data_IF_718162354442
#
_entry.id   IF_718162354442
#
_cell.length_a   1.000
_cell.length_b   1.000
_cell.length_c   1.000
_cell.angle_alpha   90.00
_cell.angle_beta   90.00
_cell.angle_gamma   90.00
#
_symmetry.space_group_name_H-M   'P 1'
#
loop_
_entity.id
_entity.type
_entity.pdbx_description
1 polymer ?
#
# COMPACT_ATOMS: atom_id res chain seq x y z
N UNK A 1 12.18 3.87 8.44
CA UNK A 1 11.77 4.88 7.50
C UNK A 1 10.35 5.28 7.67
N UNK A 2 9.48 3.89 7.11
CA UNK A 2 7.95 3.78 7.16
C UNK A 2 7.16 3.79 8.30
N UNK A 3 8.23 2.64 9.22
CA UNK A 3 7.15 3.13 10.49
C UNK A 3 7.08 4.23 11.22
N UNK A 4 8.46 5.30 11.03
CA UNK A 4 8.42 6.40 11.43
C UNK A 4 7.26 7.57 10.83
N UNK A 5 6.68 6.79 9.66
CA UNK A 5 6.09 7.88 8.76
C UNK A 5 4.33 7.50 9.30
N UNK A 6 4.00 6.19 9.93
CA UNK A 6 3.42 5.86 10.29
C UNK A 6 2.70 6.56 12.10
N UNK A 7 4.01 6.80 12.36
CA UNK A 7 4.03 6.90 13.64
C UNK A 7 3.78 8.56 13.79
N UNK A 8 3.89 9.47 12.46
CA UNK A 8 3.70 10.79 12.25
C UNK A 8 2.47 11.65 12.34
N UNK A 9 1.84 10.61 11.70
CA UNK A 9 0.28 10.90 11.31
C UNK A 9 -0.78 10.38 11.71
N UNK A 10 -1.69 10.92 13.21
CA UNK A 10 -2.72 10.64 13.72
C UNK A 10 -3.97 9.57 12.84
N UNK A 11 -4.37 10.47 11.51
CA UNK A 11 -5.16 9.21 11.27
C UNK A 11 -4.60 8.21 10.37
N UNK A 12 -3.31 7.44 10.61
CA UNK A 12 -2.53 6.46 10.01
C UNK A 12 -3.30 5.50 10.81
N UNK A 13 -3.65 4.15 9.47
CA UNK A 13 -3.79 2.60 10.03
C UNK A 13 -2.98 2.23 10.81
N UNK A 14 -2.94 1.53 12.02
CA UNK A 14 -1.91 0.79 12.90
C UNK A 14 -1.25 -0.41 12.11
N UNK A 15 0.31 0.11 11.79
CA UNK A 15 1.21 -0.81 10.93
C UNK A 15 1.76 -1.93 11.50
N UNK A 16 1.55 -2.94 11.01
CA UNK A 16 1.32 -4.44 11.86
C UNK A 16 2.45 -4.55 11.26
N UNK A 17 3.25 -4.63 9.96
CA UNK A 17 4.57 -5.28 9.52
C UNK A 17 5.06 -4.30 8.02
N UNK A 18 6.41 -4.59 7.87
CA UNK A 18 6.83 -4.46 6.80
C UNK A 18 8.09 -4.98 6.22
N UNK A 19 8.16 -4.96 5.27
CA UNK A 19 8.48 -6.26 3.94
C UNK A 19 9.12 -5.68 2.46
N UNK A 20 10.34 -6.10 2.52
CA UNK A 20 11.19 -5.91 1.12
C UNK A 20 11.66 -7.17 0.76
N UNK A 21 11.09 -7.49 -0.65
CA UNK A 21 11.83 -8.76 -1.19
C UNK A 21 11.52 -9.18 -2.30
N UNK A 22 12.27 -10.31 -2.86
CA UNK A 22 12.17 -10.26 -4.41
C UNK A 22 11.34 -11.45 -4.93
N UNK A 23 10.24 -11.59 -5.43
CA UNK A 23 9.79 -12.27 -6.75
C UNK A 23 10.32 -12.46 -7.73
N UNK A 24 9.12 -13.62 -8.55
CA UNK A 24 9.65 -13.62 -9.92
C UNK A 24 9.22 -12.06 -10.52
N UNK A 25 8.63 -11.41 -10.39
CA UNK A 25 8.01 -10.19 -11.15
C UNK A 25 8.64 -9.05 -10.87
N UNK A 26 9.68 -9.19 -9.55
CA UNK A 26 10.36 -8.16 -9.60
C UNK A 26 10.55 -7.67 -7.94
N UNK A 27 11.28 -6.76 -7.33
CA UNK A 27 11.38 -6.38 -6.27
C UNK A 27 10.00 -5.45 -5.59
N UNK A 28 9.17 -6.51 -4.43
CA UNK A 28 8.16 -6.01 -3.73
C UNK A 28 8.57 -5.64 -2.54
N UNK A 29 7.37 -4.29 -2.11
CA UNK A 29 7.26 -3.67 -1.12
C UNK A 29 5.80 -3.66 -0.58
N UNK A 30 6.15 -4.30 0.55
CA UNK A 30 5.07 -4.97 0.88
C UNK A 30 4.43 -4.28 2.72
N UNK A 31 3.39 -3.80 2.99
CA UNK A 31 3.54 -3.79 4.48
C UNK A 31 2.03 -4.01 4.79
N UNK A 32 1.73 -4.38 5.92
CA UNK A 32 0.88 -4.78 6.76
C UNK A 32 -0.07 -3.97 7.45
N UNK A 33 -0.70 -3.68 7.41
CA UNK A 33 -1.80 -2.64 8.07
C UNK A 33 -3.27 -3.51 9.12
N UNK A 34 -3.96 -2.95 10.06
CA UNK A 34 -4.83 -2.98 10.69
C UNK A 34 -5.77 -1.78 10.35
N UNK A 35 -6.67 -2.32 9.44
CA UNK A 35 -8.18 -1.17 8.79
C UNK A 35 -9.10 -0.80 10.26
N UNK A 36 -9.36 0.32 10.00
CA UNK A 36 -11.00 0.22 10.32
C UNK A 36 -12.01 -0.22 9.34
N UNK A 37 -12.76 -0.67 9.64
CA UNK A 37 -14.09 -0.44 9.04
C UNK A 37 -14.93 0.41 7.64
N UNK A 38 -14.75 1.38 9.11
CA UNK A 38 -15.42 3.09 8.52
C UNK A 38 -14.48 3.44 7.60
N UNK A 39 -13.24 3.56 7.44
CA UNK A 39 -12.30 4.15 6.76
C UNK A 39 -11.43 2.97 5.93
N UNK A 40 -11.84 1.96 5.46
CA UNK A 40 -11.03 0.91 4.87
C UNK A 40 -10.15 1.61 2.93
N UNK A 41 -10.98 2.52 3.01
CA UNK A 41 -10.83 3.26 1.17
C UNK A 41 -9.54 4.55 1.88
N UNK A 42 -9.85 4.91 3.00
CA UNK A 42 -8.58 5.77 3.37
C UNK A 42 -7.57 5.19 3.85
N UNK A 43 -7.78 4.63 4.66
CA UNK A 43 -6.73 3.48 5.19
C UNK A 43 -6.16 2.86 3.94
N UNK A 44 -6.10 2.40 3.31
CA UNK A 44 -5.62 1.91 1.57
C UNK A 44 -4.80 3.03 1.19
N UNK A 45 -5.66 3.89 0.99
CA UNK A 45 -4.96 5.60 0.56
C UNK A 45 -3.68 6.26 1.04
N UNK A 46 -4.29 5.85 2.24
CA UNK A 46 -2.47 5.84 3.24
C UNK A 46 -1.70 5.33 2.96
N UNK A 47 -1.70 4.20 2.95
CA UNK A 47 -0.68 2.78 2.71
C UNK A 47 -0.44 3.42 1.44
N UNK A 48 -1.02 3.40 0.22
CA UNK A 48 -0.38 3.42 -1.09
C UNK A 48 0.93 4.63 -1.24
N UNK A 49 0.12 6.10 -0.50
CA UNK A 49 0.80 7.06 -0.25
C UNK A 49 1.84 6.84 0.41
N UNK A 50 1.88 6.22 1.29
CA UNK A 50 3.41 6.06 2.04
C UNK A 50 4.25 4.89 2.03
N UNK A 51 4.14 3.66 1.00
CA UNK A 51 4.58 2.94 0.44
C UNK A 51 5.53 3.88 -1.70
N UNK A 52 4.19 4.93 -1.72
CA UNK A 52 5.13 5.58 -3.23
C UNK A 52 6.23 6.28 -2.45
N UNK A 53 5.86 7.12 -1.90
CA UNK A 53 6.88 8.35 -1.25
C UNK A 53 8.19 7.59 -0.50
N UNK A 54 8.11 6.53 0.40
CA UNK A 54 8.64 5.74 0.58
C UNK A 54 9.52 5.19 -0.71
N UNK A 55 8.92 4.26 -1.45
CA UNK A 55 9.26 3.28 -2.44
C UNK A 55 10.14 4.58 -3.57
N UNK A 56 10.48 5.73 -3.74
CA UNK A 56 11.10 6.77 -4.57
C UNK A 56 12.32 6.68 -4.39
N UNK A 57 12.92 6.40 -2.70
CA UNK A 57 14.18 6.99 -2.50
C UNK A 57 14.87 5.69 -2.46
N UNK A 58 14.15 4.38 -3.13
CA UNK A 58 14.90 3.07 -2.80
C UNK A 58 16.22 2.76 -3.83
N UNK A 59 17.27 2.41 -3.13
CA UNK A 59 18.18 2.22 -4.35
C UNK A 59 18.44 1.71 -5.25
N UNK A 60 17.38 0.58 -5.36
CA UNK A 60 16.78 -0.47 -6.31
C UNK A 60 15.15 -0.25 -6.48
N UNK A 61 14.86 -0.23 -7.75
CA UNK A 61 13.76 0.11 -8.26
C UNK A 61 12.37 -1.20 -7.78
N UNK A 62 11.69 -0.83 -6.62
CA UNK A 62 10.26 -1.21 -6.60
C UNK A 62 9.65 -1.49 -7.81
N UNK A 63 9.05 -2.35 -8.14
CA UNK A 63 8.51 -3.48 -9.23
C UNK A 63 6.81 -3.45 -8.91
N UNK A 64 6.66 -3.67 -7.30
CA UNK A 64 5.31 -3.94 -6.93
C UNK A 64 4.92 -3.93 -5.41
N UNK A 65 3.80 -2.78 -5.64
CA UNK A 65 3.42 -2.43 -4.04
C UNK A 65 2.06 -3.50 -3.49
N UNK A 66 2.25 -3.70 -2.66
CA UNK A 66 1.48 -5.20 -2.00
C UNK A 66 0.76 -4.00 -0.42
N UNK A 67 -0.14 -3.78 0.16
CA UNK A 67 -0.84 -3.57 1.02
C UNK A 67 -1.98 -4.41 1.69
N UNK A 68 -1.55 -5.40 2.92
CA UNK A 68 -2.29 -6.59 3.53
C UNK A 68 -3.02 -6.14 4.21
N UNK A 69 -4.48 -5.74 4.49
CA UNK A 69 -5.54 -5.35 4.98
C UNK A 69 -5.84 -5.86 6.27
N UNK A 70 -5.51 -6.21 7.46
CA UNK A 70 -5.95 -7.30 8.50
C UNK A 70 -7.31 -6.48 9.25
N UNK A 71 -8.05 -6.55 9.41
CA UNK A 71 -9.90 -6.47 9.75
C UNK A 71 -9.71 -7.25 11.41
N UNK A 72 -10.34 -6.58 12.21
CA UNK A 72 -11.01 -7.40 13.70
C UNK A 72 -11.77 -8.74 13.17
N UNK A 73 -12.24 -8.98 12.30
CA UNK A 73 -13.04 -9.77 11.86
C UNK A 73 -12.19 -11.33 11.74
N UNK A 74 -12.12 -11.75 12.90
CA UNK A 74 -11.26 -12.97 12.34
C UNK A 74 -11.77 -13.88 11.28
N UNK A 75 -13.30 -13.50 11.16
CA UNK A 75 -13.72 -14.73 10.00
C UNK A 75 -13.51 -14.13 9.40
N UNK A 76 -12.82 -13.02 8.56
CA UNK A 76 -12.70 -12.56 7.27
C UNK A 76 -11.32 -12.45 7.06
N UNK A 77 -10.69 -13.26 6.10
CA UNK A 77 -9.26 -13.45 5.89
C UNK A 77 -8.73 -11.65 5.47
N UNK A 78 -7.34 -11.64 5.91
CA UNK A 78 -6.78 -10.46 5.32
C UNK A 78 -6.85 -10.04 4.03
N UNK A 79 -7.58 -8.95 3.26
CA UNK A 79 -7.28 -8.32 1.85
C UNK A 79 -6.00 -8.07 1.48
N UNK A 80 -5.41 -8.69 0.06
CA UNK A 80 -4.45 -8.50 -0.07
C UNK A 80 -4.47 -7.47 -1.43
N UNK A 81 -4.02 -6.01 -1.34
CA UNK A 81 -4.10 -5.38 -2.58
C UNK A 81 -3.02 -4.92 -3.62
N UNK A 82 -2.77 -5.32 -4.38
CA UNK A 82 -1.69 -5.03 -4.81
C UNK A 82 -1.36 -4.12 -6.28
N UNK A 83 -0.78 -3.35 -6.31
CA UNK A 83 -0.31 -2.16 -6.94
C UNK A 83 1.07 -2.07 -8.04
N UNK A 84 1.02 -1.71 -8.91
CA UNK A 84 2.11 -1.61 -10.07
C UNK A 84 2.55 -0.11 -9.34
N UNK A 85 4.31 -0.39 -9.26
CA UNK A 85 4.69 0.51 -8.38
C UNK A 85 4.84 2.07 -8.92
N UNK A 86 5.10 1.49 -10.89
CA UNK A 86 5.16 2.61 -11.63
C UNK A 86 3.87 3.93 -11.80
N UNK A 87 2.57 3.48 -11.50
CA UNK A 87 1.61 3.51 -11.79
C UNK A 87 0.84 4.45 -10.75
N UNK A 88 1.18 4.06 -9.47
CA UNK A 88 0.83 4.63 -8.30
C UNK A 88 1.72 5.91 -7.58
N UNK A 89 3.25 5.53 -7.96
CA UNK A 89 4.00 6.59 -7.86
C UNK A 89 3.59 7.74 -8.76
N UNK A 90 3.51 7.50 -10.07
CA UNK A 90 2.82 8.20 -11.44
C UNK A 90 1.57 9.23 -10.47
N UNK A 91 0.38 8.50 -9.89
CA UNK A 91 -0.65 9.47 -8.99
C UNK A 91 -0.38 9.66 -7.79
N UNK A 92 0.23 8.96 -6.67
CA UNK A 92 0.39 9.62 -5.27
C UNK A 92 1.51 10.69 -5.41
N UNK A 93 2.86 10.64 -5.71
CA UNK A 93 3.85 11.66 -5.99
C UNK A 93 4.18 12.92 -6.99
N UNK A 94 3.28 12.10 -8.22
CA UNK A 94 3.48 12.71 -9.59
C UNK A 94 2.30 13.82 -9.81
N UNK A 95 1.07 13.38 -9.32
CA UNK A 95 -0.07 14.05 -8.98
C UNK A 95 -0.54 13.70 -10.20
N UNK A 96 -0.79 12.59 -10.77
CA UNK A 96 -1.16 12.64 -12.28
C UNK A 96 -2.52 12.08 -12.43
N UNK A 97 -3.65 11.90 -13.00
CA UNK A 97 -4.90 11.73 -12.74
C UNK A 97 -5.72 11.59 -11.88
N UNK A 98 -6.54 10.78 -12.14
CA UNK A 98 -7.82 11.23 -10.67
C UNK A 98 -7.73 9.70 -9.93
N UNK A 99 -8.17 9.49 -8.89
CA UNK A 99 -8.17 8.64 -7.83
C UNK A 99 -8.73 7.31 -8.41
N UNK A 100 -9.65 7.30 -9.20
CA UNK A 100 -10.94 6.54 -9.43
C UNK A 100 -10.03 6.02 -10.40
N UNK A 101 -9.05 6.69 -11.32
CA UNK A 101 -8.29 6.03 -12.32
C UNK A 101 -7.17 4.94 -11.61
N UNK A 102 -6.66 5.60 -10.72
CA UNK A 102 -5.84 4.57 -10.23
C UNK A 102 -6.02 3.72 -9.49
N UNK A 103 -7.19 3.90 -8.78
CA UNK A 103 -8.01 2.65 -8.24
C UNK A 103 -7.98 1.56 -9.11
N UNK A 104 -8.47 1.71 -10.00
CA UNK A 104 -9.04 0.63 -11.35
C UNK A 104 -8.12 0.13 -11.94
N UNK A 105 -6.80 0.73 -12.77
CA UNK A 105 -5.93 0.44 -13.41
C UNK A 105 -4.94 0.30 -12.50
N UNK A 106 -4.41 0.53 -11.45
CA UNK A 106 -2.62 0.96 -10.86
C UNK A 106 -3.23 -0.44 -9.78
N UNK A 107 -3.79 -0.76 -9.18
CA UNK A 107 -4.29 -1.40 -8.14
C UNK A 107 -5.17 -2.47 -8.53
N UNK A 108 -5.24 -4.13 -8.01
CA UNK A 108 -6.17 -4.53 -7.77
C UNK A 108 -6.20 -5.73 -6.42
N UNK A 109 -7.36 -6.30 -6.27
CA UNK A 109 -7.33 -7.02 -5.22
C UNK A 109 -7.12 -8.63 -5.45
N UNK A 110 -6.55 -9.78 -4.64
CA UNK A 110 -5.83 -10.69 -4.66
C UNK A 110 -7.34 -11.36 -3.90
N UNK A 111 -8.24 -12.76 -4.69
CA UNK A 111 -8.24 -13.66 -3.86
C UNK A 111 -7.44 -14.36 -3.00
N UNK A 112 -8.04 -14.39 -2.22
CA UNK A 112 -7.33 -15.53 -1.35
C UNK A 112 -8.10 -16.56 -1.41
#
# INVERSE_FOLDING_TARGET
MTPHYFERDHSSPELLGVNIYKSRQGRVYQIDIQVDRNRINDDLGFAYSALTNMGQYAKKPIKQLIVVMHSDNYRNPPQVCIGKAKCSIDFWVHEKGEYQSWYKDCIHFKEL
#
